data_IF_947562343037
#
_entry.id   IF_947562343037
#
_cell.length_a   1.000
_cell.length_b   1.000
_cell.length_c   1.000
_cell.angle_alpha   90.00
_cell.angle_beta   90.00
_cell.angle_gamma   90.00
#
_symmetry.space_group_name_H-M   'P 1'
#
loop_
_entity.id
_entity.type
_entity.pdbx_description
1 polymer ?
#
# COMPACT_ATOMS: atom_id res chain seq x y z
N UNK A 1 54.82 12.21 25.06
CA UNK A 1 55.30 13.35 24.96
C UNK A 1 55.54 14.46 25.98
N UNK A 2 54.58 14.41 27.09
CA UNK A 2 54.74 14.55 28.51
C UNK A 2 55.83 13.95 29.55
N UNK A 3 55.53 12.76 29.23
CA UNK A 3 57.34 11.77 29.80
C UNK A 3 58.53 12.38 29.26
N UNK A 4 58.69 12.38 28.06
CA UNK A 4 59.82 12.64 26.92
C UNK A 4 60.16 13.97 27.38
N UNK A 5 59.27 15.21 27.47
CA UNK A 5 59.64 16.17 28.22
C UNK A 5 60.14 16.29 29.74
N UNK A 6 59.61 15.82 30.43
CA UNK A 6 60.37 15.46 31.82
C UNK A 6 61.38 15.07 31.63
N UNK A 7 61.65 13.78 30.99
CA UNK A 7 63.72 12.98 30.73
C UNK A 7 64.33 14.12 30.59
N UNK A 8 63.73 14.95 29.38
CA UNK A 8 64.81 15.98 28.66
C UNK A 8 65.26 17.39 30.24
N UNK A 9 64.14 17.48 30.28
CA UNK A 9 64.27 18.47 31.85
C UNK A 9 65.46 18.17 32.89
N UNK A 10 65.16 16.80 33.68
CA UNK A 10 66.22 15.92 34.33
C UNK A 10 67.76 15.97 33.54
N UNK A 11 67.79 15.53 32.49
CA UNK A 11 69.22 15.72 31.20
C UNK A 11 69.63 17.04 31.15
N UNK A 12 68.58 17.98 31.55
CA UNK A 12 69.31 20.03 31.42
C UNK A 12 69.40 19.84 30.06
N UNK A 13 68.39 19.03 28.99
CA UNK A 13 68.31 19.68 27.73
C UNK A 13 67.42 20.54 27.29
N UNK A 14 67.62 21.62 27.97
CA UNK A 14 66.41 22.45 27.69
C UNK A 14 66.14 23.04 26.42
N UNK A 15 66.59 22.67 25.33
CA UNK A 15 66.06 23.17 23.78
C UNK A 15 65.36 21.91 23.53
N UNK A 16 65.64 20.65 23.97
CA UNK A 16 64.77 19.62 23.78
C UNK A 16 63.74 19.81 24.57
N UNK A 17 63.62 19.55 25.73
CA UNK A 17 62.53 19.80 26.50
C UNK A 17 61.40 21.32 26.28
N UNK A 18 61.95 21.94 25.81
CA UNK A 18 60.86 23.14 25.38
C UNK A 18 60.17 22.47 24.22
N UNK A 19 60.83 21.91 22.94
CA UNK A 19 60.01 21.19 21.90
C UNK A 19 59.18 20.32 22.19
N UNK A 20 59.69 19.44 23.31
CA UNK A 20 58.38 18.25 23.55
C UNK A 20 57.39 19.38 24.54
N UNK A 21 57.55 19.87 24.99
CA UNK A 21 56.49 20.84 25.87
C UNK A 21 55.01 21.35 25.02
N UNK A 22 56.01 22.13 23.69
CA UNK A 22 55.10 22.43 22.48
C UNK A 22 54.98 21.64 21.90
N UNK A 23 54.65 20.99 21.30
CA UNK A 23 54.15 19.28 20.96
C UNK A 23 53.01 18.49 22.17
N UNK A 24 53.31 18.77 23.31
CA UNK A 24 52.50 18.50 24.11
C UNK A 24 51.37 19.27 24.01
N UNK A 25 51.43 20.62 24.21
CA UNK A 25 50.62 21.39 24.09
C UNK A 25 49.64 21.65 22.81
N UNK A 26 49.99 21.16 21.93
CA UNK A 26 49.54 21.48 20.39
C UNK A 26 48.57 19.67 20.66
N UNK A 27 49.10 19.12 20.80
CA UNK A 27 48.69 17.43 20.82
C UNK A 27 47.52 17.57 21.90
N UNK A 28 47.50 18.56 22.81
CA UNK A 28 45.95 18.48 24.23
C UNK A 28 45.34 19.48 23.27
N UNK A 29 45.43 20.68 22.25
CA UNK A 29 44.68 21.51 21.48
C UNK A 29 44.21 20.32 20.67
N UNK A 30 44.79 19.44 20.06
CA UNK A 30 44.06 19.22 19.06
C UNK A 30 43.13 18.11 19.22
N UNK A 31 43.94 17.42 20.29
CA UNK A 31 42.62 16.42 20.84
C UNK A 31 41.40 17.23 21.60
N UNK A 32 41.52 18.29 21.99
CA UNK A 32 40.24 19.11 22.65
C UNK A 32 39.45 19.27 21.19
N UNK A 33 39.88 19.79 20.18
CA UNK A 33 38.92 20.04 18.83
C UNK A 33 38.45 18.82 18.35
N UNK A 34 38.97 17.41 18.73
CA UNK A 34 38.51 16.25 17.93
C UNK A 34 37.62 15.86 18.91
N UNK A 35 37.49 16.06 20.06
CA UNK A 35 36.33 15.61 20.95
C UNK A 35 35.17 16.57 21.04
N UNK A 36 35.64 17.78 21.00
CA UNK A 36 34.13 18.70 20.75
C UNK A 36 33.54 18.59 19.32
N UNK A 37 34.40 17.82 18.19
CA UNK A 37 33.78 17.95 17.10
C UNK A 37 33.01 16.33 17.26
N UNK A 38 33.77 15.13 17.88
CA UNK A 38 32.68 14.31 18.11
C UNK A 38 31.35 14.25 18.86
N UNK A 39 31.43 15.19 19.68
CA UNK A 39 30.71 15.73 20.53
C UNK A 39 29.35 16.47 19.71
N UNK A 40 30.11 17.19 18.94
CA UNK A 40 29.30 17.91 17.70
C UNK A 40 28.50 17.15 17.08
N UNK A 41 29.32 15.71 16.78
CA UNK A 41 29.07 14.65 15.77
C UNK A 41 27.81 14.00 16.18
N UNK A 42 27.85 13.32 17.10
CA UNK A 42 26.73 12.60 18.75
C UNK A 42 25.69 13.75 18.69
N UNK A 43 25.58 14.80 18.38
CA UNK A 43 24.23 15.65 18.82
C UNK A 43 23.25 15.42 17.25
N UNK A 44 24.22 15.75 16.20
CA UNK A 44 23.47 15.38 14.95
C UNK A 44 23.12 14.03 14.30
N UNK A 45 23.62 13.41 15.16
CA UNK A 45 23.35 11.62 14.73
C UNK A 45 22.31 11.52 15.87
N UNK A 46 21.87 12.34 17.18
CA UNK A 46 20.78 12.02 17.70
C UNK A 46 19.74 12.60 16.80
N UNK A 47 19.97 13.79 16.31
CA UNK A 47 19.03 14.99 16.04
C UNK A 47 18.14 14.17 14.27
N UNK A 48 19.46 13.52 13.72
CA UNK A 48 18.99 12.31 12.34
C UNK A 48 17.85 11.14 13.08
N UNK A 49 18.55 10.39 14.32
CA UNK A 49 17.80 9.34 14.36
C UNK A 49 15.65 10.07 14.81
N UNK A 50 16.15 11.09 15.52
CA UNK A 50 14.72 11.85 15.95
C UNK A 50 14.01 11.92 15.03
N UNK A 51 14.39 12.76 13.46
CA UNK A 51 13.83 12.80 12.33
C UNK A 51 13.74 11.72 11.36
N UNK A 52 14.28 10.28 11.77
CA UNK A 52 13.67 9.21 11.36
C UNK A 52 12.68 8.78 11.89
N UNK A 53 12.57 8.59 12.74
CA UNK A 53 11.43 8.02 13.88
C UNK A 53 10.27 9.18 13.80
N UNK A 54 10.71 10.18 13.59
CA UNK A 54 8.96 10.99 13.06
C UNK A 54 8.93 10.85 11.63
N UNK A 55 9.87 10.66 10.83
CA UNK A 55 9.09 9.87 9.50
C UNK A 55 8.45 8.70 9.22
N UNK A 56 9.04 7.77 10.31
CA UNK A 56 7.67 6.83 10.24
C UNK A 56 6.76 7.28 11.14
N UNK A 57 6.48 7.55 12.39
CA UNK A 57 4.90 7.57 12.69
C UNK A 57 4.20 8.71 11.51
N UNK A 58 4.80 9.32 10.45
CA UNK A 58 3.87 10.68 9.21
C UNK A 58 3.31 9.14 8.86
N UNK A 59 4.60 7.88 8.30
CA UNK A 59 3.71 7.01 7.25
C UNK A 59 2.60 6.41 8.57
N UNK A 60 2.57 6.36 9.53
CA UNK A 60 1.00 5.88 10.27
C UNK A 60 0.23 6.70 10.60
N UNK A 61 0.42 8.19 10.94
CA UNK A 61 -0.28 9.18 10.71
C UNK A 61 -1.57 9.37 9.43
N UNK A 62 -0.45 9.41 8.28
CA UNK A 62 -1.49 9.57 7.26
C UNK A 62 -2.66 8.92 6.84
N UNK A 63 -2.97 7.20 6.90
CA UNK A 63 -4.20 6.53 6.76
C UNK A 63 -5.14 7.23 8.20
N UNK A 64 -4.59 7.63 9.05
CA UNK A 64 -5.39 7.74 10.28
C UNK A 64 -6.17 9.20 9.87
N UNK A 65 -5.79 10.10 8.77
CA UNK A 65 -6.58 11.56 8.43
C UNK A 65 -7.35 11.08 7.41
N UNK A 66 -7.53 10.26 6.76
CA UNK A 66 -8.38 9.33 5.84
C UNK A 66 -9.74 8.66 6.52
N UNK A 67 -9.40 7.84 7.35
CA UNK A 67 -10.59 7.34 8.50
C UNK A 67 -11.40 8.18 9.11
N UNK A 68 -11.03 9.72 9.97
CA UNK A 68 -11.31 10.62 10.30
C UNK A 68 -11.89 11.30 9.13
N UNK A 69 -11.46 11.46 8.47
CA UNK A 69 -12.45 12.40 7.23
C UNK A 69 -13.39 11.38 7.05
N UNK A 70 -13.03 10.40 6.52
CA UNK A 70 -14.43 9.50 5.98
C UNK A 70 -15.64 9.02 7.32
N UNK A 71 -15.02 9.58 8.48
CA UNK A 71 -16.07 9.40 9.66
C UNK A 71 -16.86 10.71 9.46
N UNK A 72 -16.21 11.63 9.62
CA UNK A 72 -16.45 13.14 9.49
C UNK A 72 -17.87 13.43 8.84
N UNK A 73 -17.39 12.52 7.31
CA UNK A 73 -18.33 12.60 5.92
C UNK A 73 -19.54 11.51 6.45
N UNK A 74 -19.52 10.25 6.71
CA UNK A 74 -20.50 9.56 7.60
C UNK A 74 -21.84 9.95 8.41
N UNK A 75 -20.69 10.92 9.47
CA UNK A 75 -21.67 11.27 10.46
C UNK A 75 -22.50 13.07 10.55
N UNK A 76 -21.68 13.52 9.21
CA UNK A 76 -22.30 15.26 9.31
C UNK A 76 -23.53 14.87 8.85
N UNK A 77 -23.95 13.77 7.97
CA UNK A 77 -25.48 13.78 7.79
C UNK A 77 -26.41 13.52 8.93
N UNK A 78 -25.85 13.30 9.92
CA UNK A 78 -26.81 12.82 11.48
C UNK A 78 -26.84 13.37 12.37
N UNK A 79 -25.24 13.85 12.76
CA UNK A 79 -25.17 15.02 13.66
C UNK A 79 -23.80 16.07 13.48
N UNK A 80 -24.29 16.93 13.06
CA UNK A 80 -23.93 17.94 12.65
C UNK A 80 -22.10 18.33 13.72
N UNK A 81 -22.47 18.53 15.23
CA UNK A 81 -21.78 19.03 15.91
C UNK A 81 -20.87 17.70 16.23
N UNK A 82 -21.37 16.38 16.24
CA UNK A 82 -19.35 15.76 16.23
C UNK A 82 -19.01 15.77 14.60
N UNK A 83 -19.68 15.94 13.97
CA UNK A 83 -18.82 16.47 12.62
C UNK A 83 -17.78 17.46 12.97
N UNK A 84 -18.17 18.71 13.70
CA UNK A 84 -17.47 19.67 13.56
C UNK A 84 -16.27 19.41 14.85
N UNK A 85 -16.34 18.44 15.99
CA UNK A 85 -15.57 18.10 16.55
C UNK A 85 -14.79 16.93 16.03
N UNK A 86 -15.21 16.25 14.84
CA UNK A 86 -13.93 15.21 14.06
C UNK A 86 -13.48 16.20 12.92
N UNK A 87 -13.74 17.58 12.76
CA UNK A 87 -12.95 18.67 11.57
C UNK A 87 -11.64 18.77 12.42
N UNK A 88 -11.91 19.44 13.73
CA UNK A 88 -10.79 19.76 14.30
C UNK A 88 -9.67 18.62 14.74
N UNK A 89 -10.27 17.63 14.63
CA UNK A 89 -9.15 16.51 14.81
C UNK A 89 -8.60 16.45 13.62
N UNK A 90 -9.31 16.22 12.39
CA UNK A 90 -8.72 16.30 10.92
C UNK A 90 -8.02 17.16 10.87
N UNK A 91 -8.13 18.39 11.28
CA UNK A 91 -7.26 19.66 11.08
C UNK A 91 -5.73 19.66 12.16
N UNK A 92 -5.99 19.30 13.53
CA UNK A 92 -4.87 18.89 14.26
C UNK A 92 -3.77 17.91 13.52
N UNK A 93 -4.85 16.62 13.07
CA UNK A 93 -3.42 15.88 12.70
C UNK A 93 -2.70 16.02 11.07
N UNK A 94 -3.71 17.20 10.51
CA UNK A 94 -3.04 17.49 9.37
C UNK A 94 -2.18 18.68 9.53
N UNK A 95 -2.16 20.02 10.77
CA UNK A 95 -1.10 20.48 11.14
C UNK A 95 0.41 19.73 11.73
N UNK A 96 -0.44 18.89 12.18
CA UNK A 96 0.88 17.98 13.14
C UNK A 96 1.54 17.10 11.40
N UNK A 97 0.84 16.83 10.54
CA UNK A 97 1.52 16.64 9.63
C UNK A 97 2.66 17.25 8.89
N UNK A 98 2.16 18.69 8.69
CA UNK A 98 2.23 19.23 8.40
C UNK A 98 3.95 20.09 9.15
N UNK A 99 3.62 19.88 10.39
CA UNK A 99 4.78 20.71 11.15
C UNK A 99 5.90 19.85 11.58
N UNK A 100 5.70 18.15 10.88
CA UNK A 100 6.68 17.36 11.20
C UNK A 100 7.40 16.75 9.67
N UNK A 101 6.90 17.90 8.79
CA UNK A 101 7.69 17.98 7.56
C UNK A 101 6.57 17.11 6.75
N UNK A 102 5.93 17.82 5.56
CA UNK A 102 5.74 17.20 4.63
C UNK A 102 6.43 15.99 4.00
N UNK A 103 5.92 14.80 3.89
CA UNK A 103 6.11 14.05 2.83
C UNK A 103 5.45 14.42 1.63
N UNK A 104 6.54 15.01 1.04
CA UNK A 104 6.15 15.16 -0.60
C UNK A 104 6.31 13.53 -1.04
N UNK A 105 5.10 13.35 -0.85
CA UNK A 105 4.66 12.59 -1.83
C UNK A 105 5.26 12.94 -3.32
N UNK A 106 6.32 12.56 -3.67
CA UNK A 106 7.02 12.68 -5.01
C UNK A 106 6.26 12.44 -6.03
N UNK A 107 5.24 12.17 -6.35
CA UNK A 107 4.25 12.71 -7.20
C UNK A 107 6.11 12.98 -7.90
N UNK A 108 6.51 12.49 -8.62
CA UNK A 108 8.21 12.72 -9.39
C UNK A 108 6.95 12.95 -10.52
N UNK A 109 7.13 14.27 -10.63
CA UNK A 109 6.65 14.74 -11.80
C UNK A 109 7.62 14.95 -13.36
N UNK A 110 7.11 13.50 -13.57
CA UNK A 110 7.42 12.56 -15.04
C UNK A 110 8.13 13.59 -16.00
N UNK A 111 7.64 14.72 -15.87
CA UNK A 111 7.74 16.08 -16.66
C UNK A 111 8.98 16.41 -16.33
N UNK A 112 10.04 16.37 -15.58
CA UNK A 112 11.05 16.94 -15.70
C UNK A 112 12.24 15.94 -15.96
N UNK A 113 11.90 14.53 -16.42
CA UNK A 113 12.66 13.30 -16.72
C UNK A 113 13.31 13.55 -18.29
N UNK A 114 14.95 14.12 -18.21
CA UNK A 114 15.71 13.94 -19.12
C UNK A 114 15.38 12.88 -20.85
N UNK A 115 14.77 13.25 -21.45
CA UNK A 115 14.60 12.86 -22.80
C UNK A 115 15.15 11.39 -23.18
N UNK A 116 16.43 11.31 -22.47
CA UNK A 116 16.63 9.89 -22.38
C UNK A 116 16.38 9.00 -21.52
N UNK A 117 15.91 9.57 -20.56
CA UNK A 117 14.85 8.70 -19.41
C UNK A 117 13.61 8.63 -20.16
N UNK A 118 13.06 9.46 -20.80
CA UNK A 118 11.54 9.24 -21.59
C UNK A 118 12.24 7.88 -22.11
N UNK A 119 12.83 7.93 -23.29
CA UNK A 119 13.46 6.78 -23.98
C UNK A 119 13.28 5.65 -23.50
N UNK A 120 14.61 5.29 -22.38
CA UNK A 120 14.39 4.06 -21.78
C UNK A 120 13.01 3.39 -20.98
N UNK A 121 12.36 4.35 -20.63
CA UNK A 121 10.98 3.88 -20.16
C UNK A 121 9.73 3.25 -21.04
N UNK A 122 10.24 4.15 -22.06
CA UNK A 122 9.21 3.43 -23.66
C UNK A 122 9.58 1.89 -23.64
N UNK A 123 11.34 1.74 -24.21
CA UNK A 123 11.73 0.64 -24.74
C UNK A 123 11.18 -0.62 -23.27
N UNK A 124 11.51 0.25 -21.93
CA UNK A 124 11.15 -1.10 -21.05
C UNK A 124 9.83 -1.24 -20.97
N UNK A 125 8.70 -0.60 -21.37
CA UNK A 125 7.23 -0.35 -21.19
C UNK A 125 7.41 -1.67 -22.15
N UNK A 126 7.60 -1.53 -23.62
CA UNK A 126 7.38 -2.18 -24.80
C UNK A 126 7.69 -3.97 -24.50
N UNK A 127 9.33 -3.94 -23.63
CA UNK A 127 10.16 -5.09 -23.65
C UNK A 127 8.67 -6.15 -21.98
N UNK A 128 7.97 -5.26 -21.62
CA UNK A 128 7.29 -5.18 -20.10
C UNK A 128 5.70 -6.09 -20.75
N UNK A 129 5.33 -5.11 -21.67
CA UNK A 129 4.05 -5.47 -22.57
C UNK A 129 4.31 -6.89 -23.37
N UNK A 130 5.72 -6.88 -24.14
CA UNK A 130 5.88 -8.43 -25.26
C UNK A 130 6.19 -9.54 -23.97
N UNK A 131 6.60 -9.24 -22.84
CA UNK A 131 6.68 -10.50 -21.60
C UNK A 131 4.76 -11.08 -21.04
N UNK A 132 4.50 -9.55 -20.97
CA UNK A 132 2.75 -9.40 -20.41
C UNK A 132 2.20 -10.58 -21.80
N UNK A 133 2.13 -10.17 -23.12
CA UNK A 133 1.47 -11.24 -23.57
C UNK A 133 2.28 -12.50 -23.66
N UNK A 134 3.21 -12.39 -23.21
CA UNK A 134 3.90 -13.92 -23.28
C UNK A 134 3.54 -15.04 -22.21
N UNK A 135 2.84 -14.25 -21.04
CA UNK A 135 2.51 -14.42 -19.94
C UNK A 135 0.60 -14.47 -19.49
N UNK A 136 0.19 -13.85 -20.32
CA UNK A 136 -0.72 -13.60 -20.60
C UNK A 136 -1.76 -13.82 -22.12
N UNK A 137 -2.71 -14.85 -21.54
CA UNK A 137 -3.59 -15.25 -23.35
C UNK A 137 -4.14 -13.83 -23.56
N UNK A 138 -3.74 -13.82 -24.65
CA UNK A 138 -4.68 -12.47 -25.82
C UNK A 138 -6.30 -12.55 -25.26
N UNK A 139 -6.63 -11.18 -24.94
CA UNK A 139 -8.22 -11.66 -24.48
C UNK A 139 -9.00 -11.28 -25.53
N UNK A 140 -8.82 -11.44 -26.78
CA UNK A 140 -9.21 -11.77 -28.50
C UNK A 140 -9.74 -13.19 -28.46
N UNK A 141 -9.00 -14.12 -27.47
CA UNK A 141 -9.96 -15.35 -27.43
C UNK A 141 -11.76 -15.63 -26.36
N UNK A 142 -11.67 -14.12 -25.71
CA UNK A 142 -12.89 -13.65 -24.68
C UNK A 142 -13.95 -12.78 -25.69
N UNK A 143 -13.54 -12.65 -26.79
CA UNK A 143 -14.59 -12.23 -27.32
C UNK A 143 -14.57 -12.80 -28.72
N UNK A 144 -15.12 -14.03 -28.80
CA UNK A 144 -16.56 -13.94 -30.01
C UNK A 144 -17.68 -14.70 -29.54
N UNK A 145 -18.13 -13.98 -28.06
CA UNK A 145 -20.17 -13.90 -27.98
C UNK A 145 -20.13 -12.16 -29.06
N UNK A 146 -20.18 -12.43 -29.98
CA UNK A 146 -20.74 -11.27 -30.48
C UNK A 146 -21.88 -10.30 -29.89
N UNK A 147 -21.70 -9.54 -29.83
CA UNK A 147 -23.39 -8.40 -28.92
C UNK A 147 -24.09 -8.19 -30.34
N UNK A 148 -25.00 -9.58 -30.31
CA UNK A 148 -26.14 -9.52 -31.68
C UNK A 148 -27.29 -9.38 -30.36
N UNK A 149 -27.60 -7.59 -30.97
CA UNK A 149 -29.08 -7.77 -31.03
C UNK A 149 -30.06 -8.87 -30.94
N UNK A 150 -30.62 -9.24 -30.50
CA UNK A 150 -31.36 -10.21 -30.93
C UNK A 150 -32.51 -9.76 -31.15
N UNK A 151 -32.65 -9.55 -32.73
CA UNK A 151 -34.50 -9.50 -33.15
C UNK A 151 -34.63 -11.04 -32.75
N UNK A 152 -36.28 -11.18 -31.86
CA UNK A 152 -36.54 -12.01 -31.80
C UNK A 152 -36.98 -13.37 -32.94
N UNK A 153 -36.09 -14.40 -33.00
CA UNK A 153 -35.96 -15.42 -33.57
C UNK A 153 -34.90 -16.78 -32.99
N UNK A 154 -35.89 -17.71 -33.09
CA UNK A 154 -35.03 -18.72 -33.00
C UNK A 154 -33.58 -19.32 -33.03
N UNK A 155 -33.62 -20.51 -32.25
CA UNK A 155 -32.55 -21.51 -32.43
C UNK A 155 -31.05 -21.31 -32.51
N UNK A 156 -30.43 -21.70 -31.22
CA UNK A 156 -28.98 -22.17 -31.67
C UNK A 156 -28.15 -22.30 -30.00
N UNK A 157 -28.20 -23.31 -29.90
CA UNK A 157 -27.27 -23.88 -29.09
C UNK A 157 -25.95 -23.33 -29.67
N UNK A 158 -24.74 -22.99 -28.47
CA UNK A 158 -23.97 -23.60 -27.57
C UNK A 158 -23.28 -22.59 -26.44
N UNK A 159 -23.85 -22.40 -25.45
CA UNK A 159 -23.46 -21.46 -24.55
C UNK A 159 -23.01 -22.66 -23.33
N UNK A 160 -21.25 -22.59 -22.78
CA UNK A 160 -21.04 -24.25 -21.80
C UNK A 160 -21.96 -23.45 -20.75
N UNK A 161 -22.31 -24.63 -20.41
CA UNK A 161 -23.71 -24.64 -19.77
C UNK A 161 -23.27 -24.72 -18.30
N UNK A 162 -24.28 -23.15 -17.84
CA UNK A 162 -23.94 -22.85 -16.22
C UNK A 162 -25.27 -23.72 -16.11
N UNK A 163 -25.23 -25.17 -15.45
CA UNK A 163 -26.20 -26.20 -15.18
C UNK A 163 -27.14 -25.43 -14.06
N UNK A 164 -28.48 -25.01 -14.60
CA UNK A 164 -29.28 -24.63 -14.21
C UNK A 164 -29.92 -25.87 -12.69
N UNK A 165 -29.31 -26.89 -12.75
CA UNK A 165 -29.88 -27.79 -11.97
C UNK A 165 -28.79 -27.76 -10.32
N UNK A 166 -27.57 -27.10 -10.77
CA UNK A 166 -26.25 -26.98 -9.82
C UNK A 166 -26.95 -26.06 -9.17
N UNK A 167 -27.39 -24.98 -9.57
CA UNK A 167 -27.44 -23.42 -8.87
C UNK A 167 -29.20 -23.71 -7.97
N UNK A 168 -30.03 -24.49 -8.75
CA UNK A 168 -31.08 -24.87 -7.53
C UNK A 168 -30.68 -25.62 -6.48
N UNK A 169 -29.99 -27.01 -6.65
CA UNK A 169 -29.14 -27.64 -5.47
C UNK A 169 -28.81 -26.61 -4.43
N UNK A 170 -27.68 -26.12 -5.33
CA UNK A 170 -27.17 -25.18 -3.99
C UNK A 170 -28.05 -23.94 -3.14
N UNK A 171 -28.88 -23.22 -3.65
CA UNK A 171 -30.28 -22.41 -3.59
C UNK A 171 -30.92 -23.22 -2.26
N UNK A 172 -31.27 -24.89 -2.44
CA UNK A 172 -31.75 -25.80 -1.60
C UNK A 172 -30.74 -26.29 -0.57
N UNK A 173 -29.89 -26.11 -0.58
CA UNK A 173 -29.10 -26.14 0.88
C UNK A 173 -28.57 -24.85 1.39
N UNK A 174 -28.75 -23.77 1.07
CA UNK A 174 -28.54 -22.45 1.67
C UNK A 174 -29.87 -21.91 2.73
N UNK A 175 -31.10 -22.77 1.86
CA UNK A 175 -31.97 -22.75 2.55
C UNK A 175 -32.78 -23.66 3.50
N UNK A 176 -31.56 -24.59 4.03
CA UNK A 176 -31.92 -25.49 4.55
C UNK A 176 -32.95 -26.67 3.83
N UNK A 177 -32.82 -26.71 3.03
CA UNK A 177 -33.85 -27.74 2.25
C UNK A 177 -35.38 -27.21 2.09
N UNK A 178 -35.75 -26.05 2.43
CA UNK A 178 -36.85 -25.82 1.70
C UNK A 178 -36.50 -25.10 0.23
N UNK A 179 -37.26 -25.85 -0.49
CA UNK A 179 -37.44 -24.41 -1.84
C UNK A 179 -38.86 -24.21 -1.94
N UNK A 180 -38.65 -22.56 -2.94
CA UNK A 180 -39.62 -22.19 -2.64
C UNK A 180 -39.27 -21.91 -4.49
N UNK A 181 -40.41 -22.17 -5.25
CA UNK A 181 -40.21 -22.30 -6.81
C UNK A 181 -40.04 -20.56 -7.49
N UNK A 182 -41.01 -19.56 -6.92
CA UNK A 182 -41.53 -18.30 -6.92
C UNK A 182 -40.08 -17.39 -6.38
N UNK A 183 -39.32 -17.71 -5.39
CA UNK A 183 -38.29 -17.25 -4.70
C UNK A 183 -36.86 -17.60 -5.12
N UNK A 184 -36.73 -18.81 -5.90
CA UNK A 184 -35.72 -19.58 -6.39
C UNK A 184 -35.91 -19.28 -7.97
N UNK A 185 -36.88 -18.62 -8.46
CA UNK A 185 -36.90 -18.31 -9.86
C UNK A 185 -36.94 -16.59 -9.97
N UNK A 186 -37.01 -16.27 -9.11
CA UNK A 186 -36.65 -14.29 -8.83
C UNK A 186 -35.51 -14.47 -8.88
N UNK A 187 -34.19 -15.08 -7.68
CA UNK A 187 -32.93 -15.06 -7.38
C UNK A 187 -32.12 -15.73 -8.73
N UNK A 188 -32.89 -16.25 -9.35
CA UNK A 188 -32.02 -16.70 -10.04
C UNK A 188 -32.02 -15.96 -11.79
N UNK A 189 -33.26 -15.38 -11.61
CA UNK A 189 -33.33 -14.71 -12.50
C UNK A 189 -34.02 -15.97 -13.67
N UNK A 190 -34.25 -16.59 -13.58
CA UNK A 190 -35.34 -17.98 -14.50
C UNK A 190 -36.65 -18.41 -14.43
N UNK A 191 -37.29 -18.45 -15.37
CA UNK A 191 -38.73 -18.39 -14.97
C UNK A 191 -39.50 -19.66 -14.36
N UNK A 192 -40.28 -19.51 -13.54
CA UNK A 192 -40.59 -20.41 -12.40
C UNK A 192 -41.04 -22.04 -12.91
N UNK A 193 -41.07 -21.91 -14.33
CA UNK A 193 -41.70 -23.34 -14.96
C UNK A 193 -40.15 -23.93 -15.62
N UNK A 194 -38.75 -23.38 -15.93
CA UNK A 194 -37.80 -24.23 -15.88
C UNK A 194 -37.27 -24.45 -14.56
N UNK A 195 -37.51 -23.39 -13.60
CA UNK A 195 -36.80 -24.01 -12.13
C UNK A 195 -37.59 -25.62 -11.58
N UNK A 196 -39.11 -25.77 -12.05
CA UNK A 196 -39.54 -26.88 -11.94
C UNK A 196 -38.90 -27.78 -12.41
N UNK A 197 -39.09 -27.68 -13.38
CA UNK A 197 -38.10 -29.17 -14.32
C UNK A 197 -36.95 -29.30 -14.05
N UNK A 198 -36.03 -28.34 -13.22
CA UNK A 198 -35.09 -28.85 -12.91
C UNK A 198 -34.58 -29.31 -11.85
N UNK A 199 -35.78 -29.26 -10.56
CA UNK A 199 -36.26 -29.66 -9.43
C UNK A 199 -36.69 -31.43 -9.70
N UNK A 200 -37.52 -31.46 -11.06
CA UNK A 200 -37.76 -32.49 -11.12
C UNK A 200 -36.72 -33.73 -11.85
N UNK A 201 -36.13 -33.13 -12.38
CA UNK A 201 -34.88 -33.62 -12.76
C UNK A 201 -33.74 -34.17 -11.46
N UNK A 202 -33.33 -33.47 -10.64
CA UNK A 202 -32.52 -33.09 -9.37
C UNK A 202 -33.21 -34.51 -8.74
N UNK A 203 -34.77 -34.95 -8.43
CA UNK A 203 -35.52 -35.74 -8.16
C UNK A 203 -35.52 -37.34 -8.94
N UNK A 204 -35.40 -37.15 -10.18
CA UNK A 204 -35.04 -38.43 -10.72
C UNK A 204 -33.54 -38.59 -10.58
N UNK A 205 -32.90 -37.86 -10.53
CA UNK A 205 -32.03 -38.04 -10.27
C UNK A 205 -30.68 -38.51 -8.74
N UNK A 206 -32.17 -38.43 -8.22
CA UNK A 206 -31.98 -39.24 -6.85
C UNK A 206 -31.03 -38.02 -5.74
N UNK A 207 -30.77 -36.95 -6.00
CA UNK A 207 -29.48 -35.87 -5.75
C UNK A 207 -30.80 -34.87 -4.46
N UNK A 208 -32.28 -34.95 -4.58
CA UNK A 208 -33.38 -34.46 -3.43
C UNK A 208 -34.46 -35.25 -3.60
N UNK A 209 -34.76 -35.33 -2.47
CA UNK A 209 -36.01 -35.89 -1.54
C UNK A 209 -37.10 -34.80 -1.28
N UNK A 210 -37.82 -34.96 -2.16
CA UNK A 210 -39.13 -33.39 -2.10
C UNK A 210 -40.62 -34.30 -1.11
N UNK A 211 -40.83 -34.06 -0.17
CA UNK A 211 -41.72 -34.39 0.71
C UNK A 211 -43.09 -33.83 0.82
#
# INVERSE_FOLDING_TARGET
MFQKCIEAQFARDIPRARIYANECAEIRKIARIVLSSQLALERVILRLQTIEQFGEVLTQIAPVIDVVEEMKDKVSGLIPEVANELEQVNSMLKDMSLEAGEIESENIDVETANEEAKKIMLESMAIAEEKMKETFPDIKDLQVSKMRVIPISEGGEDIKRINLEELVLEYIKSNNGYLSISKCASILGVPPKKVKEAVEKLRNDGKIVVE
#
